data_IF_067742307458
#
_entry.id   IF_067742307458
#
_cell.length_a   1.000
_cell.length_b   1.000
_cell.length_c   1.000
_cell.angle_alpha   90.00
_cell.angle_beta   90.00
_cell.angle_gamma   90.00
#
_symmetry.space_group_name_H-M   'P 1'
#
loop_
_entity.id
_entity.type
_entity.pdbx_description
1 polymer ?
#
# COMPACT_ATOMS: atom_id res chain seq x y z
N UNK A 1 12.38 -42.46 35.83
CA UNK A 1 13.17 -43.59 35.21
C UNK A 1 13.05 -43.49 33.94
N UNK A 2 14.46 -43.59 33.23
CA UNK A 2 14.66 -43.84 32.20
C UNK A 2 14.55 -43.13 31.07
N UNK A 3 16.55 -42.72 30.65
CA UNK A 3 16.90 -42.29 29.80
C UNK A 3 16.96 -42.65 28.01
N UNK A 4 16.85 -42.01 27.21
CA UNK A 4 18.37 -42.63 25.93
C UNK A 4 17.58 -41.04 25.09
N UNK A 5 18.63 -40.40 24.93
CA UNK A 5 20.28 -40.71 24.27
C UNK A 5 20.04 -40.05 23.01
N UNK A 6 21.13 -38.60 22.44
CA UNK A 6 21.28 -37.92 21.31
C UNK A 6 21.54 -38.80 20.21
N UNK A 7 21.43 -38.93 18.91
CA UNK A 7 22.54 -39.41 17.59
C UNK A 7 22.55 -37.93 16.79
N UNK A 8 23.83 -37.27 17.00
CA UNK A 8 24.24 -36.50 15.84
C UNK A 8 24.55 -37.06 15.17
N UNK A 9 24.01 -36.71 13.48
CA UNK A 9 24.87 -37.23 12.59
C UNK A 9 24.97 -35.54 11.55
N UNK A 10 26.30 -35.27 11.26
CA UNK A 10 27.30 -34.72 10.46
C UNK A 10 27.42 -35.31 9.45
N UNK A 11 26.78 -34.41 8.01
CA UNK A 11 26.78 -35.09 7.06
C UNK A 11 28.02 -33.93 6.19
N UNK A 12 28.89 -34.00 5.82
CA UNK A 12 29.91 -33.16 4.97
C UNK A 12 29.43 -33.43 3.83
N UNK A 13 29.51 -32.55 3.18
CA UNK A 13 29.01 -32.44 1.78
C UNK A 13 30.30 -32.12 0.79
N UNK A 14 31.23 -33.03 -0.03
CA UNK A 14 32.10 -32.66 -0.28
C UNK A 14 31.76 -32.05 -2.09
N UNK A 15 32.15 -30.48 -2.45
CA UNK A 15 32.08 -30.21 -3.68
C UNK A 15 32.95 -30.61 -4.49
N UNK A 16 32.60 -31.59 -5.71
CA UNK A 16 33.38 -31.59 -6.54
C UNK A 16 33.12 -30.52 -7.42
N UNK A 17 34.15 -29.84 -8.48
CA UNK A 17 34.03 -28.80 -9.43
C UNK A 17 33.86 -29.79 -11.21
N UNK A 18 32.34 -29.50 -10.91
CA UNK A 18 32.14 -30.03 -12.74
C UNK A 18 32.82 -28.70 -14.10
N UNK A 19 33.74 -29.74 -14.90
CA UNK A 19 34.44 -28.66 -15.70
C UNK A 19 33.18 -28.44 -17.21
N UNK A 20 33.40 -27.03 -17.76
CA UNK A 20 32.35 -27.16 -18.70
C UNK A 20 33.09 -27.82 -20.15
N UNK A 21 31.81 -27.71 -21.12
CA UNK A 21 32.08 -28.69 -22.44
C UNK A 21 31.77 -26.96 -22.87
N UNK A 22 32.19 -25.85 -23.56
CA UNK A 22 32.22 -25.04 -24.55
C UNK A 22 31.78 -25.81 -25.90
N UNK A 23 30.38 -25.46 -26.33
CA UNK A 23 29.74 -25.83 -27.55
C UNK A 23 29.76 -24.51 -28.18
N UNK A 24 30.31 -24.54 -29.18
CA UNK A 24 30.32 -22.94 -30.07
C UNK A 24 28.89 -23.45 -31.32
N UNK A 25 28.22 -22.35 -31.46
CA UNK A 25 27.13 -22.55 -32.57
C UNK A 25 26.09 -21.41 -32.60
N UNK A 26 26.76 -20.62 -33.52
CA UNK A 26 26.03 -19.59 -34.47
C UNK A 26 24.27 -19.01 -34.35
N UNK A 27 24.25 -17.43 -34.50
CA UNK A 27 23.63 -16.86 -34.95
C UNK A 27 22.55 -16.28 -33.64
N UNK A 28 23.02 -15.26 -33.29
CA UNK A 28 22.47 -14.42 -32.27
C UNK A 28 21.29 -13.55 -33.17
N UNK A 29 20.09 -13.54 -32.75
CA UNK A 29 19.08 -12.61 -33.75
C UNK A 29 19.16 -10.97 -33.04
N UNK A 30 19.71 -9.97 -34.12
CA UNK A 30 19.50 -8.75 -33.23
C UNK A 30 18.64 -8.30 -31.85
N UNK A 31 19.34 -7.54 -31.37
CA UNK A 31 19.34 -7.11 -29.86
C UNK A 31 18.27 -5.71 -30.22
N UNK A 32 16.29 -6.07 -30.03
CA UNK A 32 15.94 -4.97 -29.71
C UNK A 32 16.13 -4.77 -28.19
N UNK A 33 16.16 -3.72 -28.03
CA UNK A 33 16.23 -3.20 -26.24
C UNK A 33 14.59 -3.79 -25.70
N UNK A 34 14.88 -4.53 -24.73
CA UNK A 34 13.64 -4.88 -24.49
C UNK A 34 14.09 -4.12 -23.20
N UNK A 35 13.42 -2.93 -22.94
CA UNK A 35 12.88 -2.31 -22.01
C UNK A 35 11.96 -3.26 -21.02
N UNK A 36 12.45 -3.33 -19.76
CA UNK A 36 12.04 -4.69 -18.76
C UNK A 36 10.73 -3.86 -18.31
N UNK A 37 9.52 -4.16 -18.60
CA UNK A 37 8.33 -4.19 -17.72
C UNK A 37 8.65 -4.11 -16.63
N UNK A 38 7.80 -3.12 -16.08
CA UNK A 38 8.07 -2.50 -14.90
C UNK A 38 6.87 -1.34 -14.49
N UNK A 39 6.56 -1.32 -12.95
CA UNK A 39 5.52 -0.22 -13.12
C UNK A 39 5.80 1.41 -13.07
N UNK A 40 4.94 2.35 -13.67
CA UNK A 40 5.36 3.44 -13.69
C UNK A 40 5.45 4.23 -12.33
N UNK A 41 7.10 4.36 -11.90
CA UNK A 41 7.21 5.14 -10.53
C UNK A 41 7.12 6.25 -10.31
N UNK A 42 6.87 6.73 -10.97
CA UNK A 42 6.58 8.80 -11.32
C UNK A 42 5.77 9.24 -10.67
N UNK A 43 4.82 8.31 -10.50
CA UNK A 43 3.92 8.56 -9.62
C UNK A 43 4.03 9.34 -8.64
N UNK A 44 2.62 10.26 -7.86
CA UNK A 44 2.86 10.65 -6.32
C UNK A 44 1.48 10.04 -5.56
N UNK A 45 2.33 9.71 -4.49
CA UNK A 45 1.16 8.80 -3.56
C UNK A 45 0.19 9.39 -3.12
N UNK A 46 -1.38 8.22 -3.63
CA UNK A 46 -1.92 9.31 -3.16
C UNK A 46 -2.54 9.54 -1.71
N UNK A 47 -3.25 10.60 -1.69
CA UNK A 47 -4.12 11.33 -0.98
C UNK A 47 -5.85 11.21 -0.99
N UNK A 48 -6.67 10.44 -0.51
CA UNK A 48 -8.00 9.73 -0.80
C UNK A 48 -8.76 9.64 0.60
N UNK A 49 -10.07 9.67 0.49
CA UNK A 49 -10.76 9.05 1.42
C UNK A 49 -11.59 7.71 1.10
N UNK A 50 -11.64 6.87 2.13
CA UNK A 50 -11.74 5.73 2.05
C UNK A 50 -12.90 5.35 3.41
N UNK A 51 -14.12 4.56 2.57
CA UNK A 51 -15.28 4.25 3.05
C UNK A 51 -14.93 3.17 4.81
N UNK A 52 -13.43 2.64 4.82
CA UNK A 52 -13.33 1.07 5.22
C UNK A 52 -14.13 1.87 6.99
N UNK A 53 -13.51 2.69 8.04
CA UNK A 53 -14.40 3.04 8.91
C UNK A 53 -15.73 3.10 8.95
N UNK A 54 -16.38 3.03 8.19
CA UNK A 54 -18.14 3.10 7.84
C UNK A 54 -18.18 1.56 7.85
N UNK A 55 -17.80 1.27 7.13
CA UNK A 55 -17.94 -0.26 6.87
C UNK A 55 -17.30 -1.10 8.58
N UNK A 56 -16.57 -0.99 8.41
CA UNK A 56 -15.96 -1.85 9.49
C UNK A 56 -16.35 -1.72 11.00
N UNK A 57 -17.09 -0.74 11.11
CA UNK A 57 -18.19 -0.31 12.06
C UNK A 57 -19.34 -0.89 12.33
N UNK A 58 -19.75 -0.99 11.07
CA UNK A 58 -21.16 -2.09 11.11
C UNK A 58 -20.73 -3.67 11.06
N UNK A 59 -19.44 -4.01 10.48
CA UNK A 59 -19.21 -5.15 10.35
C UNK A 59 -18.87 -5.66 11.82
N UNK A 60 -18.55 -4.89 12.85
CA UNK A 60 -18.50 -4.94 14.02
C UNK A 60 -19.44 -5.60 14.90
N UNK A 61 -20.56 -4.36 14.58
CA UNK A 61 -21.64 -4.00 15.06
C UNK A 61 -23.08 -5.87 14.57
N UNK A 62 -22.18 -6.50 13.80
CA UNK A 62 -23.14 -7.80 13.54
C UNK A 62 -23.67 -7.65 12.29
N UNK A 63 -23.90 -6.14 11.19
CA UNK A 63 -24.79 -5.69 10.54
C UNK A 63 -24.84 -6.66 8.93
N UNK A 64 -25.82 -7.37 8.50
CA UNK A 64 -25.76 -8.69 7.76
C UNK A 64 -25.48 -7.75 6.24
N UNK A 65 -25.86 -6.71 6.31
CA UNK A 65 -26.38 -5.77 4.86
C UNK A 65 -25.24 -4.35 5.05
N UNK A 66 -24.08 -4.71 4.78
CA UNK A 66 -23.26 -3.66 4.94
C UNK A 66 -23.65 -2.69 3.36
N UNK A 67 -24.14 -1.73 3.60
CA UNK A 67 -24.29 -0.69 2.46
C UNK A 67 -24.75 1.29 3.11
N UNK A 68 -23.98 1.85 1.96
CA UNK A 68 -23.86 3.53 1.88
C UNK A 68 -25.23 4.12 0.92
N UNK A 69 -26.15 4.53 1.48
CA UNK A 69 -27.43 5.02 0.76
C UNK A 69 -27.24 6.02 0.10
N UNK A 70 -27.60 6.36 -0.98
CA UNK A 70 -27.42 7.19 -2.26
C UNK A 70 -27.26 8.67 -1.17
N UNK A 71 -27.83 9.21 -0.41
CA UNK A 71 -28.11 10.55 0.12
C UNK A 71 -26.90 10.42 1.24
N UNK A 72 -26.49 9.45 2.01
CA UNK A 72 -25.40 8.96 2.76
C UNK A 72 -23.93 9.31 1.73
N UNK A 73 -23.90 8.43 0.43
CA UNK A 73 -22.92 9.33 -0.35
C UNK A 73 -22.95 10.86 -1.05
N UNK A 74 -23.75 11.41 -1.35
CA UNK A 74 -24.09 12.90 -1.18
C UNK A 74 -23.33 13.24 -0.14
N UNK A 75 -23.56 13.20 0.77
CA UNK A 75 -23.89 13.64 2.33
C UNK A 75 -21.56 13.47 2.39
N UNK A 76 -21.22 12.20 2.20
CA UNK A 76 -20.01 11.63 2.11
C UNK A 76 -18.83 12.83 1.19
N UNK A 77 -19.56 12.54 -0.27
CA UNK A 77 -18.82 13.16 -1.41
C UNK A 77 -18.85 14.81 -1.06
N UNK A 78 -19.56 15.76 -0.65
CA UNK A 78 -19.83 16.87 -0.38
C UNK A 78 -18.37 16.87 0.64
N UNK A 79 -18.77 16.09 1.86
CA UNK A 79 -17.48 16.69 3.11
C UNK A 79 -16.38 16.55 2.35
N UNK A 80 -15.91 15.22 1.54
CA UNK A 80 -14.52 15.15 1.37
C UNK A 80 -14.54 16.48 0.13
N UNK A 81 -15.49 17.27 -0.36
CA UNK A 81 -15.05 17.91 -1.41
C UNK A 81 -14.51 19.30 -0.86
N UNK A 82 -15.10 19.65 0.45
CA UNK A 82 -15.54 20.81 0.98
C UNK A 82 -14.14 20.90 2.46
N UNK A 83 -13.50 19.71 2.78
CA UNK A 83 -12.76 19.61 3.93
C UNK A 83 -11.48 18.69 3.22
N UNK A 84 -11.68 18.03 2.42
CA UNK A 84 -10.24 17.17 2.10
C UNK A 84 -9.61 17.63 0.63
N UNK A 85 -10.49 18.39 -0.27
CA UNK A 85 -10.04 18.43 -1.74
C UNK A 85 -9.08 19.26 -1.57
N UNK A 86 -9.38 20.44 -0.94
CA UNK A 86 -8.55 21.86 -0.89
C UNK A 86 -7.20 21.83 -0.33
N UNK A 87 -6.94 20.75 -0.09
CA UNK A 87 -5.57 20.06 0.59
C UNK A 87 -5.32 18.85 0.16
N UNK A 88 -5.34 18.49 -1.38
CA UNK A 88 -4.92 17.60 -2.21
C UNK A 88 -5.48 16.27 -1.82
N UNK A 89 -6.38 15.83 -1.51
CA UNK A 89 -6.85 14.98 -1.30
C UNK A 89 -7.84 14.81 -2.36
N UNK A 90 -7.59 14.03 -3.20
CA UNK A 90 -8.42 13.83 -4.60
C UNK A 90 -9.41 13.15 -4.97
N UNK A 91 -9.28 12.17 -3.99
CA UNK A 91 -10.06 10.79 -4.71
C UNK A 91 -10.88 10.17 -3.23
N UNK A 92 -11.78 9.47 -3.52
CA UNK A 92 -12.58 8.65 -2.93
C UNK A 92 -12.68 6.88 -3.31
N UNK A 93 -12.44 6.28 -2.32
CA UNK A 93 -11.93 5.10 -2.59
C UNK A 93 -13.07 3.86 -2.06
N UNK A 94 -13.30 3.03 -2.78
CA UNK A 94 -14.15 1.97 -2.12
C UNK A 94 -13.46 1.48 -1.55
N UNK A 95 -14.29 -0.30 -0.95
CA UNK A 95 -13.88 -1.26 0.12
C UNK A 95 -14.29 -2.58 0.02
N UNK A 96 -14.02 -3.33 0.38
CA UNK A 96 -14.09 -4.92 0.18
C UNK A 96 -15.49 -5.11 1.24
N UNK A 97 -15.78 -4.36 2.46
CA UNK A 97 -16.93 -4.83 3.04
C UNK A 97 -18.90 -4.76 2.25
N UNK A 98 -19.15 -3.86 1.20
CA UNK A 98 -19.79 -4.02 0.42
C UNK A 98 -19.97 -5.44 -0.53
N UNK A 99 -20.99 -5.35 -0.78
CA UNK A 99 -20.93 -6.57 -2.01
C UNK A 99 -20.98 -6.03 -3.79
N UNK A 100 -20.33 -6.41 -4.08
CA UNK A 100 -19.54 -6.12 -5.15
C UNK A 100 -20.16 -6.91 -6.19
N UNK A 101 -21.46 -6.08 -7.44
CA UNK A 101 -21.64 -7.28 -8.35
C UNK A 101 -21.40 -6.38 -9.68
N UNK A 102 -21.80 -7.56 -10.43
CA UNK A 102 -21.59 -7.91 -11.70
C UNK A 102 -22.96 -8.19 -12.25
N UNK A 103 -24.04 -6.98 -12.38
CA UNK A 103 -25.12 -7.32 -12.76
C UNK A 103 -25.23 -7.85 -14.75
N UNK A 104 -26.42 -8.96 -14.90
CA UNK A 104 -26.61 -9.24 -16.13
C UNK A 104 -25.64 -9.77 -16.88
N UNK A 105 -24.40 -10.66 -16.06
CA UNK A 105 -23.60 -11.72 -16.63
C UNK A 105 -22.34 -10.73 -17.40
N UNK A 106 -22.54 -9.48 -16.80
CA UNK A 106 -21.05 -8.43 -16.36
C UNK A 106 -19.88 -9.50 -16.19
N UNK A 107 -18.90 -9.52 -17.11
CA UNK A 107 -17.53 -10.00 -16.22
C UNK A 107 -17.16 -9.19 -15.39
N UNK A 108 -17.36 -8.06 -15.12
CA UNK A 108 -16.22 -7.09 -13.96
C UNK A 108 -17.68 -6.56 -13.38
N UNK A 109 -17.37 -6.01 -12.21
CA UNK A 109 -18.21 -5.38 -11.25
C UNK A 109 -18.81 -3.97 -11.81
N UNK A 110 -19.90 -3.78 -11.68
CA UNK A 110 -21.02 -3.00 -11.94
C UNK A 110 -21.32 -2.05 -11.33
N UNK A 111 -21.99 -2.77 -9.78
CA UNK A 111 -22.48 -1.94 -8.75
C UNK A 111 -21.38 -2.09 -7.89
N UNK A 112 -22.00 -1.49 -6.67
CA UNK A 112 -21.55 -1.11 -5.33
C UNK A 112 -22.01 -1.23 -4.09
N UNK A 113 -22.59 -2.02 -3.67
CA UNK A 113 -23.81 -1.94 -2.98
C UNK A 113 -25.21 -1.56 -3.95
N UNK A 114 -26.02 -0.39 -3.43
CA UNK A 114 -27.08 -0.12 -3.81
C UNK A 114 -26.83 0.89 -4.97
N UNK A 115 -25.72 1.37 -4.82
CA UNK A 115 -25.24 2.26 -6.27
C UNK A 115 -24.42 1.76 -7.19
N UNK A 116 -25.03 2.32 -8.97
CA UNK A 116 -23.85 1.65 -9.82
C UNK A 116 -22.55 2.65 -9.59
N UNK A 117 -21.75 1.81 -9.98
CA UNK A 117 -20.10 2.78 -10.20
C UNK A 117 -20.23 3.70 -10.95
N UNK A 118 -21.19 3.89 -12.25
CA UNK A 118 -21.31 4.66 -13.13
C UNK A 118 -21.63 5.88 -12.39
N UNK A 119 -22.99 6.08 -11.59
CA UNK A 119 -23.68 6.93 -10.70
C UNK A 119 -22.64 7.41 -9.66
N UNK A 120 -22.32 6.52 -8.58
CA UNK A 120 -20.84 6.84 -8.34
C UNK A 120 -20.01 7.64 -8.35
N UNK A 121 -19.37 7.05 -9.77
CA UNK A 121 -18.19 8.26 -10.47
C UNK A 121 -18.91 9.33 -11.16
N UNK A 122 -19.87 9.40 -11.89
CA UNK A 122 -20.66 10.94 -12.21
C UNK A 122 -20.50 11.55 -10.61
N UNK A 123 -21.23 11.35 -9.27
CA UNK A 123 -21.48 11.76 -8.33
C UNK A 123 -20.28 12.56 -7.88
N UNK A 124 -18.80 11.65 -8.09
CA UNK A 124 -17.51 12.43 -7.54
C UNK A 124 -17.24 13.03 -8.34
N UNK A 125 -17.55 13.07 -9.75
CA UNK A 125 -16.51 14.07 -10.92
C UNK A 125 -17.42 15.28 -11.37
N UNK A 126 -18.82 15.01 -10.31
CA UNK A 126 -19.17 16.62 -10.65
C UNK A 126 -18.63 17.40 -9.38
N UNK A 127 -18.02 16.67 -8.49
CA UNK A 127 -17.20 17.61 -7.28
C UNK A 127 -16.14 17.67 -7.61
N UNK A 128 -15.50 17.03 -8.83
CA UNK A 128 -13.99 16.78 -8.98
C UNK A 128 -12.86 16.52 -8.29
N UNK A 129 -13.48 15.33 -7.88
CA UNK A 129 -12.90 13.91 -7.32
C UNK A 129 -12.92 12.95 -8.39
N UNK A 130 -11.83 12.17 -8.29
CA UNK A 130 -10.88 10.79 -9.03
C UNK A 130 -11.73 10.18 -7.91
N UNK A 131 -12.03 8.82 -8.65
CA UNK A 131 -12.22 7.12 -7.72
C UNK A 131 -11.80 6.82 -7.94
N UNK A 132 -11.05 5.75 -6.73
CA UNK A 132 -10.63 4.84 -6.56
C UNK A 132 -11.46 3.70 -6.33
N UNK A 133 -10.83 2.70 -6.57
CA UNK A 133 -11.97 0.54 -6.37
C UNK A 133 -10.99 -0.20 -6.01
N UNK A 134 -11.77 -0.85 -4.89
CA UNK A 134 -11.62 -1.96 -4.06
C UNK A 134 -12.20 -2.84 -5.14
N UNK A 135 -11.16 -3.74 -5.94
CA UNK A 135 -11.34 -5.05 -6.46
C UNK A 135 -10.15 -5.35 -7.38
N UNK A 136 -9.91 -6.65 -7.72
CA UNK A 136 -9.18 -7.61 -7.69
C UNK A 136 -8.90 -8.09 -9.46
N UNK A 137 -8.51 -7.98 -10.44
CA UNK A 137 -8.33 -8.54 -11.74
C UNK A 137 -8.39 -10.19 -11.63
N UNK A 138 -8.01 -10.60 -10.70
CA UNK A 138 -7.50 -11.93 -10.99
C UNK A 138 -8.75 -12.85 -9.85
N UNK A 139 -10.01 -12.04 -9.08
CA UNK A 139 -11.24 -11.71 -8.74
C UNK A 139 -12.60 -12.12 -10.17
N UNK A 140 -13.12 -13.41 -10.18
CA UNK A 140 -14.23 -13.93 -11.40
C UNK A 140 -15.74 -13.49 -10.36
N UNK A 141 -16.04 -12.07 -10.76
CA UNK A 141 -17.20 -11.76 -10.64
C UNK A 141 -18.47 -12.42 -11.43
N UNK A 142 -18.15 -12.30 -12.67
CA UNK A 142 -18.84 -12.94 -14.32
C UNK A 142 -19.76 -14.20 -14.42
N UNK A 143 -20.53 -14.73 -14.68
CA UNK A 143 -21.28 -16.09 -15.21
C UNK A 143 -19.88 -16.84 -15.78
N UNK A 144 -19.81 -17.76 -15.27
CA UNK A 144 -18.91 -19.15 -16.09
C UNK A 144 -19.09 -18.89 -17.61
N UNK A 145 -20.42 -18.96 -18.48
CA UNK A 145 -20.20 -18.88 -19.76
C UNK A 145 -20.48 -17.51 -20.62
N UNK A 146 -19.91 -16.16 -20.06
CA UNK A 146 -19.68 -15.40 -20.05
C UNK A 146 -18.31 -15.40 -21.13
N UNK A 147 -18.28 -14.94 -22.18
CA UNK A 147 -17.22 -14.78 -23.14
C UNK A 147 -16.17 -13.89 -22.85
N UNK A 148 -14.91 -14.43 -22.71
CA UNK A 148 -13.76 -13.50 -22.75
C UNK A 148 -13.64 -12.79 -24.03
N UNK A 149 -13.41 -11.20 -23.64
CA UNK A 149 -13.77 -10.31 -24.93
C UNK A 149 -12.29 -10.07 -25.43
N UNK A 150 -11.69 -10.57 -26.70
CA UNK A 150 -10.53 -10.42 -27.10
C UNK A 150 -9.88 -12.01 -27.33
N UNK A 151 -10.34 -13.01 -27.10
CA UNK A 151 -10.44 -14.06 -27.25
C UNK A 151 -11.51 -14.52 -28.41
N UNK A 152 -11.07 -15.64 -29.06
CA UNK A 152 -12.22 -16.75 -30.07
C UNK A 152 -13.23 -17.65 -29.33
N UNK A 153 -12.64 -18.23 -28.59
CA UNK A 153 -13.37 -19.68 -28.07
C UNK A 153 -13.43 -19.37 -26.25
N UNK A 154 -12.80 -18.52 -25.35
CA UNK A 154 -12.58 -18.42 -24.09
C UNK A 154 -13.70 -18.05 -23.27
N UNK A 155 -14.10 -18.64 -22.55
CA UNK A 155 -15.08 -18.03 -21.61
C UNK A 155 -14.62 -17.65 -20.36
N UNK A 156 -15.10 -17.14 -19.38
CA UNK A 156 -15.08 -16.83 -17.69
C UNK A 156 -14.69 -18.40 -17.38
N UNK A 157 -15.45 -19.71 -17.21
CA UNK A 157 -15.19 -20.74 -16.69
C UNK A 157 -14.02 -21.07 -17.27
N UNK A 158 -13.67 -21.36 -17.82
CA UNK A 158 -12.20 -21.45 -18.81
C UNK A 158 -11.40 -20.94 -17.45
N UNK A 159 -10.99 -19.51 -17.16
CA UNK A 159 -9.75 -19.02 -16.81
C UNK A 159 -10.11 -20.29 -15.18
N UNK A 160 -10.64 -20.50 -14.27
CA UNK A 160 -10.61 -21.18 -13.20
C UNK A 160 -9.58 -22.05 -13.22
N UNK A 161 -9.31 -22.47 -11.98
CA UNK A 161 -8.69 -23.73 -12.17
C UNK A 161 -9.63 -24.97 -12.16
N UNK A 162 -8.56 -26.36 -12.83
CA UNK A 162 -9.09 -27.83 -13.27
C UNK A 162 -8.37 -28.49 -13.01
N UNK A 163 -8.91 -29.44 -12.05
CA UNK A 163 -7.73 -30.89 -12.04
C UNK A 163 -7.17 -31.35 -13.30
N UNK A 164 -6.60 -32.55 -12.93
CA UNK A 164 -6.12 -33.27 -13.68
C UNK A 164 -7.27 -34.46 -14.62
N UNK A 165 -8.14 -34.45 -14.31
CA UNK A 165 -9.01 -34.70 -15.22
C UNK A 165 -10.41 -34.11 -15.53
N UNK A 166 -9.87 -32.85 -16.00
CA UNK A 166 -10.55 -31.76 -16.69
C UNK A 166 -12.15 -31.33 -15.91
N UNK A 167 -12.23 -31.63 -14.86
CA UNK A 167 -13.45 -31.45 -14.30
C UNK A 167 -13.08 -29.47 -13.88
N UNK A 168 -14.26 -28.88 -13.67
CA UNK A 168 -14.23 -27.54 -13.58
C UNK A 168 -14.60 -27.89 -11.83
N UNK A 169 -13.83 -28.09 -10.66
CA UNK A 169 -14.13 -28.06 -9.72
C UNK A 169 -13.66 -26.74 -8.81
N UNK A 170 -15.25 -25.92 -8.92
CA UNK A 170 -14.96 -24.99 -7.88
C UNK A 170 -14.01 -25.47 -6.05
N UNK A 171 -13.16 -24.74 -6.39
CA UNK A 171 -12.20 -25.33 -5.79
C UNK A 171 -12.86 -25.27 -4.21
N UNK A 172 -12.63 -26.06 -3.17
CA UNK A 172 -13.42 -25.83 -2.25
C UNK A 172 -12.50 -25.67 -1.03
N UNK A 173 -11.75 -25.68 -1.31
CA UNK A 173 -10.31 -24.75 -0.37
C UNK A 173 -10.17 -23.16 -0.69
N UNK A 174 -10.86 -23.01 -1.75
CA UNK A 174 -11.08 -21.61 -2.07
C UNK A 174 -12.08 -20.74 -1.03
N UNK A 175 -12.33 -20.43 -0.19
CA UNK A 175 -13.32 -20.43 0.73
C UNK A 175 -14.28 -19.04 0.30
N UNK A 176 -13.60 -17.90 -0.49
CA UNK A 176 -14.02 -16.56 -0.59
C UNK A 176 -14.26 -16.16 -1.91
N UNK A 177 -12.92 -16.52 -2.71
CA UNK A 177 -13.12 -16.02 -4.05
C UNK A 177 -13.08 -16.87 -4.79
N UNK A 178 -13.49 -16.30 -6.58
CA UNK A 178 -13.04 -17.76 -7.37
C UNK A 178 -12.05 -16.94 -7.95
N UNK A 179 -11.25 -17.58 -8.40
CA UNK A 179 -9.99 -17.07 -8.90
C UNK A 179 -9.50 -17.32 -10.35
N UNK A 180 -9.04 -15.97 -11.09
CA UNK A 180 -8.53 -16.17 -12.59
C UNK A 180 -6.82 -16.77 -12.26
N UNK A 181 -6.86 -18.11 -13.11
CA UNK A 181 -5.81 -18.92 -12.78
C UNK A 181 -4.63 -17.89 -14.29
N UNK A 182 -3.35 -17.29 -13.53
CA UNK A 182 -2.87 -16.34 -14.66
C UNK A 182 -2.11 -17.41 -16.03
N UNK A 183 -1.98 -18.65 -15.95
CA UNK A 183 -1.68 -19.46 -16.56
C UNK A 183 -2.47 -19.75 -17.65
N UNK A 184 -3.85 -20.19 -17.14
CA UNK A 184 -4.85 -20.06 -18.34
C UNK A 184 -4.94 -19.68 -19.47
N UNK A 185 -5.06 -19.93 -20.48
CA UNK A 185 -5.30 -19.72 -22.06
C UNK A 185 -6.91 -18.24 -22.07
N UNK A 186 -6.27 -17.25 -21.91
CA UNK A 186 -7.55 -16.14 -22.00
C UNK A 186 -7.18 -15.46 -20.84
N UNK A 187 -6.97 -15.88 -19.88
CA UNK A 187 -6.47 -14.56 -18.74
C UNK A 187 -6.17 -13.83 -18.59
N UNK A 188 -4.99 -13.01 -19.85
CA UNK A 188 -4.20 -12.16 -19.95
C UNK A 188 -5.32 -10.88 -20.52
N UNK A 189 -6.35 -11.93 -21.60
CA UNK A 189 -6.93 -11.16 -22.26
C UNK A 189 -8.00 -10.51 -21.45
N UNK A 190 -8.31 -11.42 -19.90
CA UNK A 190 -9.24 -10.80 -19.22
C UNK A 190 -8.80 -10.02 -18.39
N UNK A 191 -8.07 -9.79 -17.79
CA UNK A 191 -7.08 -8.83 -16.89
C UNK A 191 -7.40 -7.23 -17.87
N UNK A 192 -6.52 -7.59 -19.48
CA UNK A 192 -6.91 -6.77 -20.02
C UNK A 192 -8.14 -5.44 -20.30
N UNK A 193 -9.64 -6.56 -20.06
CA UNK A 193 -10.11 -5.98 -19.82
C UNK A 193 -11.18 -5.73 -18.83
N UNK A 194 -10.56 -5.74 -17.60
CA UNK A 194 -10.75 -5.27 -16.54
C UNK A 194 -10.48 -4.06 -16.33
N UNK A 195 -9.09 -3.70 -16.68
CA UNK A 195 -8.48 -2.41 -17.11
C UNK A 195 -9.24 -1.52 -17.37
N UNK A 196 -9.65 -2.21 -18.89
CA UNK A 196 -10.21 -1.25 -19.89
C UNK A 196 -11.55 -0.93 -19.23
N UNK A 197 -12.18 -1.85 -18.49
CA UNK A 197 -13.65 -1.67 -18.02
C UNK A 197 -13.78 -0.39 -16.99
N UNK A 198 -12.75 -0.43 -16.07
CA UNK A 198 -12.60 0.75 -15.10
C UNK A 198 -12.05 2.10 -15.90
N UNK A 199 -11.02 1.69 -16.87
CA UNK A 199 -10.71 2.85 -17.36
C UNK A 199 -11.78 3.94 -18.11
N UNK A 200 -12.82 3.11 -18.93
CA UNK A 200 -13.66 3.47 -19.34
C UNK A 200 -15.12 4.09 -18.87
N UNK A 201 -14.93 3.38 -17.61
CA UNK A 201 -15.72 3.92 -16.43
C UNK A 201 -15.37 5.49 -15.66
N UNK A 202 -13.90 5.64 -15.92
CA UNK A 202 -13.07 6.91 -15.62
C UNK A 202 -12.22 6.57 -13.54
N UNK A 203 -12.02 5.09 -13.54
CA UNK A 203 -11.77 5.15 -12.29
C UNK A 203 -10.06 5.13 -12.67
N UNK A 204 -9.44 5.41 -11.88
CA UNK A 204 -8.05 5.91 -12.08
C UNK A 204 -6.88 5.55 -10.67
N UNK A 205 -7.55 4.63 -9.60
CA UNK A 205 -6.99 3.81 -9.10
C UNK A 205 -7.32 2.36 -8.69
N UNK A 206 -6.98 0.99 -8.55
CA UNK A 206 -7.85 0.02 -8.10
C UNK A 206 -6.53 -0.50 -7.21
N UNK A 207 -7.62 -0.37 -6.03
CA UNK A 207 -6.55 -1.33 -4.49
C UNK A 207 -7.17 -3.20 -4.91
N UNK A 208 -6.09 -3.54 -5.19
CA UNK A 208 -5.93 -4.76 -5.06
C UNK A 208 -5.89 -5.60 -4.00
N UNK A 209 -6.45 -6.89 -2.96
CA UNK A 209 -6.26 -7.31 -1.79
C UNK A 209 -6.31 -8.45 -2.28
N UNK A 210 -5.78 -9.57 -0.96
CA UNK A 210 -5.77 -10.69 -1.07
C UNK A 210 -4.61 -11.41 -1.69
N UNK A 211 -3.74 -10.88 -2.19
CA UNK A 211 -2.64 -11.73 -3.28
C UNK A 211 -1.58 -12.60 -2.56
N UNK A 212 -1.59 -12.59 -1.53
CA UNK A 212 -0.94 -13.81 -0.37
C UNK A 212 -1.67 -14.84 -0.61
N UNK A 213 -3.47 -15.05 -0.91
CA UNK A 213 -4.25 -16.36 -1.01
C UNK A 213 -3.87 -16.45 -2.25
N UNK A 214 -3.60 -15.75 -3.64
CA UNK A 214 -3.37 -15.91 -4.80
C UNK A 214 -2.38 -16.55 -5.09
N UNK A 215 -0.97 -16.17 -4.31
CA UNK A 215 0.41 -16.82 -4.44
C UNK A 215 0.46 -18.58 -3.82
N UNK A 216 -0.06 -18.59 -2.53
CA UNK A 216 0.32 -19.75 -1.80
C UNK A 216 -1.11 -20.46 -1.04
N UNK A 217 -1.88 -19.46 -0.92
CA UNK A 217 -3.26 -20.10 -0.32
C UNK A 217 -3.41 -19.73 1.34
N UNK A 218 -1.96 -18.70 1.98
CA UNK A 218 -2.25 -19.00 3.30
C UNK A 218 -1.91 -17.46 4.15
N UNK A 219 -2.62 -17.30 5.01
CA UNK A 219 -2.70 -16.08 5.66
C UNK A 219 -2.04 -16.17 6.96
N UNK A 220 -1.16 -15.92 7.64
CA UNK A 220 -0.81 -15.86 8.40
C UNK A 220 -1.74 -16.23 10.23
N UNK A 221 -3.09 -15.18 10.17
CA UNK A 221 -4.04 -15.07 11.25
C UNK A 221 -4.58 -15.99 10.99
N UNK A 222 -4.99 -16.32 9.91
CA UNK A 222 -6.45 -17.69 9.53
C UNK A 222 -6.06 -18.88 9.16
N UNK A 223 -4.81 -19.24 8.52
CA UNK A 223 -3.78 -20.27 8.29
C UNK A 223 -4.33 -20.23 6.83
N UNK A 224 -4.35 -21.82 6.35
CA UNK A 224 -4.71 -22.21 5.05
C UNK A 224 -6.49 -21.59 4.76
N UNK A 225 -6.41 -20.63 3.66
CA UNK A 225 -7.44 -20.11 3.76
C UNK A 225 -7.98 -20.28 1.60
N UNK A 226 -7.21 -20.89 1.02
CA UNK A 226 -7.36 -21.25 -0.52
C UNK A 226 -6.10 -22.23 -0.90
N UNK A 227 -6.11 -22.88 -2.17
CA UNK A 227 -5.40 -23.95 -2.71
C UNK A 227 -4.09 -23.05 -2.85
N UNK A 228 -4.12 -21.57 -3.26
CA UNK A 228 -2.38 -20.58 -4.15
C UNK A 228 -1.95 -21.52 -5.52
N UNK A 229 -1.47 -20.43 -6.38
CA UNK A 229 -1.44 -20.45 -7.54
C UNK A 229 0.05 -20.94 -7.92
N UNK A 230 0.67 -20.27 -6.88
CA UNK A 230 2.21 -20.41 -6.77
C UNK A 230 2.88 -19.34 -7.21
N UNK A 231 4.02 -18.83 -7.12
CA UNK A 231 4.98 -18.20 -7.12
C UNK A 231 5.14 -17.29 -8.80
N UNK A 232 4.77 -18.69 -9.78
CA UNK A 232 5.30 -18.10 -11.16
C UNK A 232 4.08 -17.41 -11.59
N UNK A 233 3.28 -18.37 -11.34
CA UNK A 233 1.60 -17.64 -11.75
C UNK A 233 1.35 -16.50 -11.39
N UNK A 234 1.52 -16.38 -10.23
CA UNK A 234 1.84 -15.03 -9.61
C UNK A 234 2.74 -13.73 -10.23
N UNK A 235 3.92 -14.19 -10.29
CA UNK A 235 4.75 -13.34 -11.13
C UNK A 235 4.03 -13.20 -12.62
N UNK A 236 3.61 -13.74 -13.28
CA UNK A 236 2.84 -13.94 -14.39
C UNK A 236 1.76 -13.06 -14.42
N UNK A 237 0.78 -13.23 -13.57
CA UNK A 237 -0.65 -12.02 -13.30
C UNK A 237 -0.22 -10.52 -13.22
N UNK A 238 1.11 -10.46 -12.29
CA UNK A 238 1.63 -9.00 -12.16
C UNK A 238 2.30 -8.65 -13.12
N UNK A 239 2.55 -9.57 -14.02
CA UNK A 239 3.08 -8.83 -15.33
C UNK A 239 1.79 -8.32 -16.29
N UNK A 240 0.98 -9.52 -16.55
CA UNK A 240 -0.41 -8.83 -16.78
C UNK A 240 -1.02 -8.06 -16.51
N UNK A 241 -1.33 -7.53 -14.89
CA UNK A 241 -2.03 -6.66 -14.41
C UNK A 241 -0.94 -5.01 -14.24
N UNK A 242 0.30 -5.11 -14.76
CA UNK A 242 1.40 -3.99 -14.96
C UNK A 242 0.99 -3.42 -16.23
N UNK A 243 0.99 -4.48 -17.74
CA UNK A 243 1.04 -4.04 -18.74
C UNK A 243 -0.40 -3.40 -19.41
N UNK A 244 -1.39 -4.04 -18.39
CA UNK A 244 -2.75 -3.16 -18.54
C UNK A 244 -2.86 -2.01 -17.87
N UNK A 245 -2.39 -2.18 -16.87
CA UNK A 245 -2.66 -0.92 -16.03
C UNK A 245 -1.71 0.46 -16.75
N UNK A 246 -0.79 0.18 -17.23
CA UNK A 246 0.27 0.83 -17.94
C UNK A 246 -0.35 1.25 -19.15
N UNK A 247 -1.07 0.69 -19.82
CA UNK A 247 -2.20 1.14 -21.27
C UNK A 247 -3.13 2.18 -20.93
N UNK A 248 -3.95 1.45 -19.72
CA UNK A 248 -4.56 2.23 -19.15
C UNK A 248 -4.41 3.21 -18.82
N UNK A 249 -3.48 3.93 -18.30
CA UNK A 249 -2.98 4.68 -16.66
C UNK A 249 -3.74 4.71 -15.78
N UNK A 250 -4.09 3.46 -15.01
CA UNK A 250 -4.46 2.69 -14.40
C UNK A 250 -3.69 3.18 -12.69
N UNK A 251 -3.74 3.60 -11.44
CA UNK A 251 -2.66 3.75 -10.87
C UNK A 251 -3.40 2.00 -9.80
N UNK A 252 -1.87 1.51 -9.16
CA UNK A 252 -2.39 -0.04 -8.55
C UNK A 252 -1.91 0.05 -7.56
N UNK A 253 -2.52 -0.30 -6.32
CA UNK A 253 -2.31 -0.92 -5.20
C UNK A 253 -2.30 -2.39 -4.89
N UNK A 254 -0.96 -2.70 -4.43
CA UNK A 254 -0.96 -4.13 -3.86
C UNK A 254 -1.20 -4.35 -2.65
N UNK A 255 -2.39 -4.70 -2.13
CA UNK A 255 -2.55 -5.40 -0.83
C UNK A 255 -2.59 -6.85 -0.36
N UNK A 256 -1.87 -6.82 0.59
CA UNK A 256 -2.17 -8.46 1.15
C UNK A 256 -0.74 -9.14 0.61
N UNK A 257 -0.04 -8.77 -0.09
CA UNK A 257 1.11 -9.70 -0.48
C UNK A 257 2.42 -10.08 0.83
N UNK A 258 2.86 -11.33 0.55
CA UNK A 258 3.89 -11.44 1.65
C UNK A 258 4.84 -11.15 1.30
N UNK A 259 5.32 -10.27 0.60
CA UNK A 259 6.77 -9.75 -0.09
C UNK A 259 7.84 -10.85 0.29
N UNK A 260 7.38 -12.13 -0.18
CA UNK A 260 8.67 -12.95 -0.88
C UNK A 260 10.37 -12.35 -1.26
N UNK A 261 11.22 -12.62 -1.40
CA UNK A 261 12.68 -12.11 -1.91
C UNK A 261 12.72 -10.55 -2.07
N UNK A 262 12.32 -10.25 -0.78
CA UNK A 262 12.21 -8.83 -0.89
C UNK A 262 11.50 -8.10 -1.77
N UNK A 263 10.22 -8.24 -1.82
CA UNK A 263 9.39 -7.85 -2.49
C UNK A 263 9.51 -7.72 -3.98
N UNK A 264 10.38 -8.43 -4.35
CA UNK A 264 11.17 -8.20 -6.00
C UNK A 264 10.01 -7.97 -6.85
N UNK A 265 9.49 -8.39 -6.73
CA UNK A 265 7.86 -8.84 -7.93
C UNK A 265 6.80 -7.55 -7.77
N UNK A 266 6.66 -7.24 -6.37
CA UNK A 266 5.93 -6.02 -6.68
C UNK A 266 6.58 -4.94 -6.16
N UNK A 267 8.14 -4.85 -5.70
CA UNK A 267 8.43 -3.24 -6.74
C UNK A 267 8.65 -3.63 -8.50
N UNK A 268 8.44 -3.96 -8.72
CA UNK A 268 8.81 -4.33 -9.89
C UNK A 268 7.46 -4.27 -10.51
N UNK A 269 6.38 -4.72 -10.67
CA UNK A 269 5.06 -4.15 -10.85
C UNK A 269 3.92 -3.87 -10.57
N UNK A 270 4.31 -3.39 -8.98
CA UNK A 270 3.19 -2.20 -8.19
C UNK A 270 3.47 -0.85 -8.48
N UNK A 271 2.29 0.17 -8.51
CA UNK A 271 2.66 1.31 -8.29
C UNK A 271 2.61 1.61 -6.87
N UNK A 272 2.63 0.65 -5.90
CA UNK A 272 1.89 0.80 -4.03
C UNK A 272 2.01 -0.67 -3.57
N UNK A 273 2.46 -0.29 -2.55
CA UNK A 273 2.64 -1.74 -1.66
C UNK A 273 2.60 -1.86 -0.22
N UNK A 274 1.27 -2.63 0.07
CA UNK A 274 1.14 -2.41 1.69
C UNK A 274 1.92 -3.14 2.59
N UNK A 275 2.23 -2.41 3.25
CA UNK A 275 3.60 -3.26 4.29
C UNK A 275 3.38 -3.34 5.58
N UNK A 276 2.09 -3.22 6.03
CA UNK A 276 1.26 -3.80 7.36
C UNK A 276 0.24 -4.32 7.34
N UNK A 277 -0.25 -4.86 8.41
CA UNK A 277 -1.34 -5.37 8.75
C UNK A 277 -2.62 -4.36 8.86
N UNK A 278 -3.83 -5.35 8.61
CA UNK A 278 -5.22 -4.29 8.61
C UNK A 278 -4.99 -3.15 9.60
N UNK A 279 -5.58 -1.88 9.40
CA UNK A 279 -5.79 -1.15 10.40
C UNK A 279 -6.66 -1.64 11.62
N UNK A 280 -7.54 -2.88 11.24
CA UNK A 280 -8.36 -3.03 12.50
C UNK A 280 -9.25 -1.78 13.39
N UNK A 281 -8.55 -1.80 14.83
CA UNK A 281 -9.21 -1.01 15.66
C UNK A 281 -8.71 0.40 15.86
N UNK A 282 -7.26 0.41 14.68
CA UNK A 282 -6.70 1.74 14.75
C UNK A 282 -5.69 1.93 15.84
N UNK A 283 -5.76 3.19 15.87
CA UNK A 283 -4.79 3.94 17.27
C UNK A 283 -3.57 3.93 17.23
N UNK A 284 -2.84 3.97 18.37
CA UNK A 284 -1.37 3.91 18.66
C UNK A 284 -1.09 2.71 18.80
N UNK A 285 -1.84 1.60 18.76
CA UNK A 285 -1.33 -0.49 18.67
C UNK A 285 -1.00 0.09 16.89
N UNK A 286 -2.22 -0.05 15.86
CA UNK A 286 -1.62 -0.31 14.87
C UNK A 286 -0.56 0.73 14.15
N UNK A 287 -0.05 2.11 14.78
CA UNK A 287 0.46 2.69 14.32
C UNK A 287 1.99 2.34 14.13
N UNK A 288 2.03 2.11 16.03
CA UNK A 288 3.81 1.70 16.95
C UNK A 288 3.74 0.50 17.75
N UNK A 289 2.31 0.58 18.36
CA UNK A 289 3.01 -0.37 19.44
C UNK A 289 2.66 -2.46 19.01
N UNK A 290 1.81 -2.24 18.01
CA UNK A 290 1.33 -4.22 18.28
C UNK A 290 2.64 -4.58 17.62
N UNK A 291 3.36 -6.11 17.75
CA UNK A 291 4.19 -6.93 17.68
C UNK A 291 5.24 -6.06 17.79
N UNK A 292 5.76 -4.86 18.83
CA UNK A 292 7.12 -3.92 18.02
C UNK A 292 7.98 -4.43 17.57
N UNK A 293 9.11 -4.15 16.65
CA UNK A 293 10.20 -4.99 16.34
C UNK A 293 9.95 -6.57 15.59
N UNK A 294 8.82 -6.79 15.70
CA UNK A 294 8.42 -8.29 15.23
C UNK A 294 8.52 -8.22 14.03
N UNK A 295 9.68 -8.92 12.78
CA UNK A 295 9.24 -9.60 12.02
C UNK A 295 8.59 -11.06 11.42
N UNK A 296 7.44 -10.66 10.79
CA UNK A 296 7.28 -12.40 10.06
C UNK A 296 7.71 -12.47 8.69
N UNK A 297 7.19 -14.21 8.29
CA UNK A 297 8.23 -14.06 6.89
C UNK A 297 6.79 -14.31 6.15
N UNK A 298 5.88 -14.22 6.45
CA UNK A 298 4.47 -14.50 5.54
C UNK A 298 3.53 -12.59 5.94
N UNK A 299 2.36 -12.99 4.85
CA UNK A 299 1.83 -11.92 5.39
C UNK A 299 0.74 -12.06 6.33
N UNK A 300 0.79 -10.89 7.63
CA UNK A 300 0.96 -9.24 7.59
C UNK A 300 2.71 -9.74 8.44
N UNK A 301 3.76 -8.72 7.16
CA UNK A 301 4.96 -8.84 7.77
C UNK A 301 5.21 -8.62 9.56
N UNK A 302 4.60 -7.14 9.33
CA UNK A 302 4.24 -6.14 10.78
C UNK A 302 3.22 -6.41 10.78
N UNK A 303 2.67 -6.02 12.47
CA UNK A 303 1.51 -5.10 12.90
C UNK A 303 1.30 -4.10 12.96
N UNK A 304 2.11 -3.27 12.61
CA UNK A 304 2.58 -2.29 13.32
C UNK A 304 3.08 -1.18 11.51
N UNK A 305 2.59 -0.30 11.70
CA UNK A 305 3.06 0.93 10.38
C UNK A 305 3.94 1.30 10.26
N UNK A 306 5.06 1.51 11.93
CA UNK A 306 5.69 2.20 12.34
C UNK A 306 7.28 1.22 12.11
N UNK A 307 7.34 -0.27 12.59
CA UNK A 307 8.07 -0.98 11.84
C UNK A 307 8.38 -1.52 10.44
N UNK A 308 6.99 -1.48 10.20
CA UNK A 308 6.92 -1.87 8.29
C UNK A 308 7.51 -0.68 7.57
N UNK A 309 6.90 0.41 7.99
CA UNK A 309 8.15 1.37 6.83
C UNK A 309 9.19 1.61 7.40
N UNK A 310 9.92 1.91 8.78
CA UNK A 310 11.53 1.50 8.77
C UNK A 310 12.16 0.52 7.95
N UNK A 311 11.33 -1.50 8.08
CA UNK A 311 12.48 -2.16 7.12
C UNK A 311 12.33 -2.54 5.95
N UNK A 312 10.95 -1.75 5.34
CA UNK A 312 10.92 -1.58 4.10
C UNK A 312 11.07 -0.18 2.95
N UNK A 313 11.63 0.47 4.04
CA UNK A 313 12.31 1.91 3.83
C UNK A 313 13.46 1.71 2.45
N UNK A 314 13.99 0.73 2.42
CA UNK A 314 15.01 0.56 0.97
C UNK A 314 14.13 0.24 -0.30
N UNK A 315 13.01 0.27 -0.20
CA UNK A 315 12.26 0.13 -1.37
C UNK A 315 11.55 1.02 -1.76
N UNK A 316 11.43 1.84 -1.24
CA UNK A 316 11.20 3.29 -1.22
C UNK A 316 12.01 4.68 -1.71
N UNK A 317 11.26 5.78 -2.24
CA UNK A 317 12.46 6.61 -3.14
C UNK A 317 11.54 7.34 -3.91
N UNK A 318 11.71 8.81 -4.25
CA UNK A 318 11.46 9.07 -5.73
C UNK A 318 11.71 8.03 -6.79
N UNK A 319 10.80 8.35 -7.49
CA UNK A 319 10.98 7.30 -9.07
C UNK A 319 11.07 5.79 -8.87
N UNK A 320 10.57 5.24 -7.12
CA UNK A 320 10.54 3.75 -6.67
C UNK A 320 9.02 3.48 -6.39
N UNK A 321 8.73 2.12 -5.47
CA UNK A 321 7.13 2.01 -5.38
C UNK A 321 6.95 2.99 -4.40
N UNK A 322 5.70 3.05 -4.06
CA UNK A 322 5.09 3.74 -2.44
C UNK A 322 4.88 2.65 -1.87
N UNK A 323 5.33 3.11 -0.65
CA UNK A 323 5.38 2.45 0.64
C UNK A 323 3.58 2.69 1.39
N UNK A 324 2.99 1.94 1.48
CA UNK A 324 1.03 2.13 2.06
C UNK A 324 1.23 1.44 3.49
N UNK A 325 1.06 2.65 4.53
CA UNK A 325 0.95 1.97 6.05
C UNK A 325 -0.70 1.97 6.48
N UNK A 326 -1.52 1.53 5.14
CA UNK A 326 -3.24 1.25 5.40
C UNK A 326 -3.71 2.84 6.14
N UNK A 327 -5.27 2.25 6.54
CA UNK A 327 -5.68 3.52 6.37
C UNK A 327 -5.68 4.19 7.86
N UNK A 328 -5.88 5.49 7.65
CA UNK A 328 -5.53 6.36 9.41
C UNK A 328 -7.18 6.94 9.48
N UNK A 329 -7.29 6.43 10.78
CA UNK A 329 -8.44 6.62 11.93
C UNK A 329 -8.00 7.83 12.79
N UNK A 330 -8.00 9.03 12.33
CA UNK A 330 -7.61 9.77 13.67
C UNK A 330 -8.38 9.94 15.11
N UNK A 331 -9.64 9.67 14.95
CA UNK A 331 -10.55 9.51 15.84
C UNK A 331 -10.45 8.07 16.73
N UNK A 332 -9.59 7.39 16.37
CA UNK A 332 -8.81 6.18 17.40
C UNK A 332 -8.00 6.31 18.17
N UNK A 333 -7.13 7.74 17.68
CA UNK A 333 -5.80 8.43 18.71
C UNK A 333 -6.05 9.12 19.71
N UNK A 334 -5.30 8.35 20.66
CA UNK A 334 -5.68 9.24 21.94
C UNK A 334 -5.65 10.60 22.12
N UNK A 335 -4.66 11.10 21.68
CA UNK A 335 -4.35 12.42 21.57
C UNK A 335 -3.17 13.12 20.43
N UNK A 336 -3.20 14.74 20.58
CA UNK A 336 -2.36 15.34 19.54
C UNK A 336 -1.46 14.72 19.15
N UNK A 337 -0.29 14.64 19.98
CA UNK A 337 0.79 13.60 19.51
C UNK A 337 0.45 12.41 19.20
N UNK A 338 0.18 11.73 18.82
CA UNK A 338 -0.38 10.60 18.45
C UNK A 338 -0.86 10.83 17.17
N UNK A 339 -1.64 11.74 17.03
CA UNK A 339 -2.22 12.23 15.32
C UNK A 339 -1.19 12.70 14.86
N UNK A 340 -0.31 13.49 15.35
CA UNK A 340 0.91 14.18 14.77
C UNK A 340 1.99 13.49 14.05
N UNK A 341 2.08 12.34 15.02
CA UNK A 341 2.52 11.19 14.96
C UNK A 341 2.81 10.33 13.77
N UNK A 342 1.09 10.02 13.47
CA UNK A 342 1.17 8.92 12.13
C UNK A 342 1.07 10.08 10.60
N UNK A 343 0.32 11.06 10.71
CA UNK A 343 0.07 11.92 9.87
C UNK A 343 2.02 12.16 9.39
N UNK A 344 2.62 12.71 10.44
CA UNK A 344 4.07 12.80 9.80
C UNK A 344 4.68 11.66 9.47
N UNK A 345 5.02 10.24 10.24
CA UNK A 345 5.52 9.28 9.66
C UNK A 345 5.02 8.70 8.35
N UNK A 346 3.63 8.98 7.68
CA UNK A 346 3.45 8.50 6.49
C UNK A 346 3.73 9.69 5.61
N UNK A 347 3.90 10.68 5.61
CA UNK A 347 4.81 12.09 5.20
C UNK A 347 5.75 11.79 4.53
N UNK A 348 6.55 11.68 6.10
CA UNK A 348 8.00 11.58 5.72
C UNK A 348 8.42 10.13 4.72
N UNK A 349 8.11 9.01 5.38
CA UNK A 349 8.31 8.44 4.37
C UNK A 349 7.58 8.24 2.49
N UNK A 350 6.84 8.76 2.44
CA UNK A 350 6.78 9.43 0.96
C UNK A 350 5.66 8.49 0.84
N UNK A 351 4.61 8.00 1.79
CA UNK A 351 3.20 6.94 1.57
C UNK A 351 1.89 8.17 1.13
N UNK A 352 1.11 7.32 1.22
CA UNK A 352 -0.59 7.73 1.14
C UNK A 352 -1.03 7.95 2.59
N UNK A 353 -1.68 9.47 2.41
CA UNK A 353 -2.95 9.60 3.30
C UNK A 353 -4.14 8.83 3.11
N UNK A 354 -4.37 7.57 3.40
CA UNK A 354 -5.90 7.29 3.50
C UNK A 354 -6.73 7.45 4.76
N UNK A 355 -7.43 8.62 4.14
CA UNK A 355 -8.44 9.02 5.78
C UNK A 355 -9.19 7.84 5.52
N UNK A 356 -9.20 7.46 6.58
CA UNK A 356 -10.64 6.65 6.72
C UNK A 356 -11.80 7.35 7.66
N UNK A 357 -11.25 8.24 8.88
CA UNK A 357 -12.85 8.51 9.91
C UNK A 357 -13.61 8.51 8.74
N UNK A 358 -15.03 8.62 9.46
CA UNK A 358 -16.26 9.04 8.47
C UNK A 358 -16.36 10.48 9.07
N UNK A 359 -17.30 11.04 8.02
CA UNK A 359 -17.43 12.86 8.54
C UNK A 359 -18.18 13.28 9.92
N UNK A 360 -18.74 11.84 10.56
CA UNK A 360 -19.63 12.59 11.72
C UNK A 360 -18.48 11.61 12.82
N UNK A 361 -17.97 10.97 12.73
CA UNK A 361 -16.81 10.36 13.54
C UNK A 361 -14.96 11.90 14.07
N UNK A 362 -15.19 11.96 12.98
CA UNK A 362 -13.47 12.96 12.81
C UNK A 362 -13.80 13.83 13.88
N UNK A 363 -14.73 15.07 13.32
CA UNK A 363 -14.70 16.54 14.40
C UNK A 363 -13.59 17.32 14.39
N UNK A 364 -13.51 18.20 14.86
CA UNK A 364 -12.09 18.83 14.68
C UNK A 364 -11.01 18.58 14.51
N UNK A 365 -10.69 17.12 14.66
CA UNK A 365 -9.46 16.21 14.31
C UNK A 365 -8.86 16.46 12.63
N UNK A 366 -10.16 16.67 11.72
CA UNK A 366 -9.62 16.84 10.08
C UNK A 366 -8.67 18.30 10.25
N UNK A 367 -8.49 18.94 10.95
CA UNK A 367 -7.73 19.46 11.00
C UNK A 367 -6.13 19.11 10.96
N UNK A 368 -5.33 18.05 11.50
CA UNK A 368 -4.04 17.09 11.24
C UNK A 368 -4.18 17.14 10.16
N UNK A 369 -5.26 16.07 8.94
CA UNK A 369 -5.29 16.39 7.94
C UNK A 369 -4.88 17.85 7.08
N UNK A 370 -5.28 18.93 7.23
CA UNK A 370 -5.11 20.11 6.79
C UNK A 370 -3.71 20.76 6.67
N UNK A 371 -2.80 20.28 7.28
CA UNK A 371 -1.48 21.40 7.51
C UNK A 371 -0.89 21.18 5.91
N UNK A 372 -0.91 22.05 5.63
CA UNK A 372 -0.78 22.56 4.03
C UNK A 372 1.02 22.56 4.01
N UNK A 373 2.22 22.69 5.15
CA UNK A 373 3.39 22.61 5.24
C UNK A 373 3.81 21.16 5.24
N UNK A 374 2.91 20.19 5.71
CA UNK A 374 3.32 19.06 5.39
C UNK A 374 2.69 18.25 4.48
N UNK A 375 1.75 18.38 3.75
CA UNK A 375 1.12 18.22 2.88
C UNK A 375 1.81 18.26 1.44
N UNK A 376 3.08 19.55 1.32
CA UNK A 376 3.83 19.98 0.52
C UNK A 376 5.02 18.87 0.18
N UNK A 377 5.37 18.17 1.26
CA UNK A 377 5.84 16.96 0.92
C UNK A 377 5.20 15.64 0.05
N UNK A 378 4.38 15.17 0.31
CA UNK A 378 3.42 14.96 -0.74
C UNK A 378 3.90 15.17 -1.96
N UNK A 379 3.52 16.92 -2.11
CA UNK A 379 3.14 17.31 -3.61
C UNK A 379 4.73 17.52 -3.97
N UNK A 380 5.38 17.36 -3.46
CA UNK A 380 7.06 17.15 -4.01
C UNK A 380 7.40 15.74 -4.13
N UNK A 381 6.65 14.92 -3.61
CA UNK A 381 7.48 13.74 -4.22
C UNK A 381 8.29 13.19 -2.89
N UNK A 382 8.75 13.79 -2.07
CA UNK A 382 9.11 13.49 -0.76
C UNK A 382 9.41 11.97 -0.62
N UNK A 383 10.55 11.82 0.09
CA UNK A 383 10.55 10.62 0.32
C UNK A 383 11.81 10.52 1.20
N UNK A 384 11.61 10.76 2.81
CA UNK A 384 12.35 10.44 3.75
C UNK A 384 13.15 8.67 3.75
N UNK A 385 14.18 8.81 4.67
CA UNK A 385 14.61 7.84 5.28
C UNK A 385 14.99 7.63 7.11
N UNK A 386 14.94 6.63 7.68
CA UNK A 386 15.23 6.66 8.54
C UNK A 386 16.79 6.24 8.76
N UNK A 387 17.19 6.77 9.77
CA UNK A 387 18.57 7.50 9.70
C UNK A 387 19.49 5.41 10.57
N UNK A 388 18.95 4.53 10.64
CA UNK A 388 19.07 3.13 11.16
C UNK A 388 17.65 2.60 10.97
N UNK A 389 18.25 1.15 10.33
CA UNK A 389 17.14 0.53 9.53
C UNK A 389 16.92 -1.04 10.83
N UNK A 390 17.60 -0.69 12.29
CA UNK A 390 17.26 -1.49 13.39
C UNK A 390 16.46 -0.99 13.91
N UNK A 391 15.50 -1.49 14.40
CA UNK A 391 13.95 -1.01 15.44
C UNK A 391 14.66 -0.70 16.93
N UNK A 392 15.68 -1.49 17.10
CA UNK A 392 16.18 -1.58 18.58
C UNK A 392 17.35 -0.07 18.56
N UNK A 393 17.54 0.40 17.61
CA UNK A 393 18.16 1.23 17.81
C UNK A 393 17.72 2.81 17.61
N UNK A 394 17.87 3.73 18.51
CA UNK A 394 16.60 4.82 18.51
C UNK A 394 16.90 5.63 16.98
N UNK A 395 18.01 5.77 16.62
CA UNK A 395 17.97 6.31 15.07
C UNK A 395 17.16 5.71 13.86
N UNK A 396 16.25 4.85 14.37
CA UNK A 396 15.23 4.43 13.60
C UNK A 396 13.85 5.38 13.56
N UNK A 397 13.98 5.85 14.71
CA UNK A 397 13.09 6.81 15.19
C UNK A 397 13.51 8.48 14.73
N UNK A 398 14.57 8.46 13.60
CA UNK A 398 14.75 9.90 13.32
C UNK A 398 14.30 9.75 11.65
N UNK A 399 13.84 10.32 11.20
CA UNK A 399 14.36 10.42 9.48
C UNK A 399 14.29 11.40 8.52
N UNK A 400 15.04 11.14 7.80
CA UNK A 400 15.59 12.36 7.37
C UNK A 400 15.82 12.54 5.49
N UNK A 401 15.45 13.70 4.76
CA UNK A 401 15.34 13.08 3.84
C UNK A 401 16.21 14.88 2.50
N UNK A 402 15.97 14.67 1.52
CA UNK A 402 16.62 16.35 0.79
C UNK A 402 15.05 16.29 -0.30
N UNK A 403 14.72 17.76 -0.21
CA UNK A 403 13.93 18.04 -1.22
C UNK A 403 14.26 18.52 -2.66
N UNK A 404 13.42 18.95 -3.39
CA UNK A 404 14.01 19.44 -5.03
C UNK A 404 15.15 20.97 -5.09
N UNK A 405 14.48 21.78 -3.90
CA UNK A 405 15.24 23.17 -4.12
C UNK A 405 16.66 22.84 -2.87
N UNK A 406 17.19 21.76 -2.67
CA UNK A 406 17.99 21.55 -1.58
C UNK A 406 17.90 21.75 -0.35
N UNK A 407 16.96 22.11 0.55
CA UNK A 407 16.82 22.30 1.43
C UNK A 407 16.66 20.51 2.29
N UNK A 408 16.30 20.12 3.72
CA UNK A 408 16.03 19.02 4.40
C UNK A 408 15.05 19.22 5.01
N UNK A 409 14.72 17.76 5.30
CA UNK A 409 12.79 17.37 6.18
C UNK A 409 13.91 16.28 7.08
N UNK A 410 14.32 16.88 8.58
CA UNK A 410 14.08 15.74 9.33
C UNK A 410 12.64 15.50 10.40
N UNK A 411 12.50 14.62 10.86
CA UNK A 411 11.11 14.13 11.51
C UNK A 411 12.15 13.16 12.50
N UNK A 412 11.49 13.58 14.23
CA UNK A 412 11.66 13.20 15.24
C UNK A 412 10.74 12.39 15.53
N UNK A 413 11.02 11.33 16.21
CA UNK A 413 9.63 9.98 17.16
C UNK A 413 9.60 9.66 18.28
N UNK A 414 8.99 9.96 19.55
CA UNK A 414 8.90 9.17 20.20
C UNK A 414 7.97 8.05 20.41
N UNK A 415 8.46 6.72 20.22
CA UNK A 415 7.49 5.86 20.66
C UNK A 415 7.23 5.15 22.11
N UNK A 416 7.95 5.72 23.13
CA UNK A 416 7.64 5.45 24.25
C UNK A 416 6.82 6.28 25.26
N UNK A 417 6.03 5.46 26.15
CA UNK A 417 5.50 5.95 26.97
C UNK A 417 5.99 7.18 28.16
N UNK A 418 7.28 7.72 28.03
CA UNK A 418 7.67 8.41 28.61
C UNK A 418 8.66 9.41 28.10
N UNK A 419 8.29 10.41 28.26
CA UNK A 419 9.40 11.38 27.58
C UNK A 419 10.63 11.64 26.97
N UNK A 420 11.22 11.47 25.72
CA UNK A 420 12.19 11.03 24.89
C UNK A 420 12.88 12.25 24.59
N UNK A 421 14.86 12.54 24.61
CA UNK A 421 15.37 13.37 24.04
C UNK A 421 15.71 12.63 22.56
N UNK A 422 15.75 13.18 21.75
CA UNK A 422 16.24 13.34 20.27
C UNK A 422 16.59 14.02 19.25
N UNK A 423 18.34 13.53 18.88
CA UNK A 423 19.33 14.50 18.39
C UNK A 423 19.91 14.00 17.44
N UNK A 424 20.36 15.52 16.30
CA UNK A 424 20.49 14.61 15.08
C UNK A 424 22.05 16.02 15.05
N UNK A 425 23.18 15.68 15.08
CA UNK A 425 24.86 16.66 14.33
C UNK A 425 24.19 16.80 12.33
N UNK A 426 23.71 18.47 12.42
CA UNK A 426 23.56 17.88 10.90
C UNK A 426 25.10 17.29 9.52
N UNK A 427 26.04 17.55 10.72
CA UNK A 427 27.21 17.16 9.45
C UNK A 427 26.76 15.35 9.30
N UNK A 428 26.29 14.67 10.44
CA UNK A 428 26.17 13.14 9.70
C UNK A 428 25.06 13.64 8.31
N UNK A 429 24.35 14.41 8.01
CA UNK A 429 23.65 14.66 6.93
C UNK A 429 24.74 14.97 5.66
N UNK A 430 25.65 15.51 6.24
CA UNK A 430 26.72 16.13 5.05
C UNK A 430 26.33 18.10 5.17
N UNK A 431 25.87 18.15 6.09
CA UNK A 431 25.21 19.85 5.76
C UNK A 431 26.60 20.38 6.82
N UNK A 432 26.79 21.17 6.43
CA UNK A 432 28.21 22.45 7.21
C UNK A 432 27.23 23.83 7.64
N UNK A 433 27.70 23.94 8.35
CA UNK A 433 27.09 25.52 8.96
C UNK A 433 26.27 25.65 9.72
N UNK A 434 25.34 26.64 10.01
CA UNK A 434 24.23 26.96 10.48
C UNK A 434 22.92 26.69 9.61
N UNK A 435 21.82 26.57 10.10
CA UNK A 435 20.63 26.05 9.16
C UNK A 435 19.39 26.77 9.61
N UNK A 436 18.80 27.36 9.17
CA UNK A 436 17.38 28.12 9.64
C UNK A 436 16.13 26.80 9.42
N UNK A 437 15.64 26.65 10.98
CA UNK A 437 15.02 25.71 11.59
C UNK A 437 13.61 26.26 11.61
N UNK A 438 12.83 25.41 10.50
CA UNK A 438 11.20 26.25 11.02
C UNK A 438 10.38 24.51 11.63
N UNK A 439 9.60 24.66 12.72
CA UNK A 439 9.05 23.39 12.56
C UNK A 439 7.49 23.57 11.93
N UNK A 440 7.13 22.46 11.13
CA UNK A 440 5.94 22.27 10.52
C UNK A 440 4.72 21.76 11.17
N UNK A 441 4.77 21.82 12.31
CA UNK A 441 3.54 21.49 13.14
C UNK A 441 3.32 23.07 13.79
N UNK A 442 3.70 23.41 14.28
CA UNK A 442 3.88 24.73 15.13
C UNK A 442 3.67 26.18 14.24
N UNK A 443 3.97 26.01 13.04
CA UNK A 443 4.24 26.96 11.81
C UNK A 443 5.38 28.35 12.01
N UNK A 444 6.45 27.83 13.40
CA UNK A 444 7.34 28.68 13.88
C UNK A 444 8.84 28.89 13.46
N UNK A 445 9.61 30.00 13.39
CA UNK A 445 11.27 29.93 12.76
C UNK A 445 11.84 29.37 14.32
N UNK A 446 12.76 28.79 14.52
CA UNK A 446 13.72 28.21 15.58
C UNK A 446 15.14 29.26 15.33
N UNK A 447 15.68 29.43 16.11
CA UNK A 447 16.95 29.89 15.90
C UNK A 447 17.99 28.99 15.07
N UNK A 448 18.75 29.41 14.03
CA UNK A 448 19.59 28.89 13.80
C UNK A 448 20.83 28.41 13.97
N UNK A 449 20.77 27.28 14.02
CA UNK A 449 21.72 26.11 14.37
C UNK A 449 22.74 24.72 12.98
N UNK A 450 23.84 24.28 13.75
CA UNK A 450 24.49 23.37 13.48
C UNK A 450 23.91 21.71 13.93
N UNK A 451 23.23 22.19 14.59
CA UNK A 451 22.50 20.85 15.37
C UNK A 451 21.44 20.83 15.90
N UNK A 452 20.16 19.50 16.23
CA UNK A 452 18.86 19.88 16.62
C UNK A 452 18.74 19.07 17.88
N UNK A 453 18.10 19.41 18.93
CA UNK A 453 18.36 18.21 19.82
C UNK A 453 16.64 18.90 20.73
N UNK A 454 16.14 17.92 20.79
CA UNK A 454 14.41 18.08 21.22
C UNK A 454 13.80 17.36 22.16
N UNK A 455 13.27 17.64 22.96
CA UNK A 455 12.90 16.64 24.28
C UNK A 455 10.95 16.32 23.80
N UNK A 456 10.91 14.97 23.57
CA UNK A 456 10.08 14.30 23.23
C UNK A 456 8.91 14.48 23.62
N UNK A 457 7.54 14.61 24.12
CA UNK A 457 6.44 13.53 25.19
C UNK A 457 6.41 12.45 24.38
N UNK A 458 5.42 11.95 25.49
CA UNK A 458 4.69 10.04 24.80
C UNK A 458 4.29 10.32 23.60
N UNK A 459 4.58 9.46 22.55
CA UNK A 459 3.99 9.23 21.46
C UNK A 459 4.42 10.51 20.48
N UNK A 460 4.94 11.58 21.11
CA UNK A 460 5.26 12.76 20.31
C UNK A 460 5.99 12.77 18.79
N UNK A 461 5.97 14.10 17.93
CA UNK A 461 6.77 13.82 16.85
C UNK A 461 7.39 15.37 16.75
N UNK A 462 8.04 15.75 16.30
CA UNK A 462 8.66 16.96 16.08
C UNK A 462 9.11 16.83 13.98
N UNK A 463 8.55 17.85 13.03
CA UNK A 463 9.38 17.38 11.95
C UNK A 463 9.56 19.34 11.47
N UNK A 464 10.95 19.21 11.25
CA UNK A 464 11.62 20.10 10.73
C UNK A 464 12.08 20.32 9.46
N UNK A 465 12.02 21.82 8.90
CA UNK A 465 12.40 22.09 7.54
C UNK A 465 13.66 22.81 7.75
N UNK A 466 14.64 21.93 7.23
CA UNK A 466 16.12 23.20 7.15
C UNK A 466 16.33 23.89 5.97
N UNK A 467 16.29 24.88 5.60
CA UNK A 467 16.74 26.13 4.49
C UNK A 467 18.53 26.41 5.09
N UNK A 468 18.98 26.81 3.79
CA UNK A 468 20.44 27.09 4.33
C UNK A 468 20.45 28.56 4.77
N UNK A 469 21.34 29.00 5.90
CA UNK A 469 21.23 30.78 6.22
C UNK A 469 21.71 31.42 4.98
N UNK A 470 21.31 32.01 4.31
CA UNK A 470 21.34 33.11 3.85
C UNK A 470 22.44 34.23 4.74
N UNK A 471 24.02 33.90 4.44
CA UNK A 471 24.66 35.34 5.53
C UNK A 471 24.19 36.37 5.00
N UNK A 472 23.62 36.97 5.66
CA UNK A 472 22.82 38.58 5.42
C UNK A 472 24.51 39.20 5.10
N UNK A 473 24.61 39.60 4.31
CA UNK A 473 25.81 40.76 3.81
C UNK A 473 25.40 41.99 4.49
#
# INVERSE_FOLDING_TARGET
MKYNLLLLIALILVVLPAKGHVIDGEGAPSSSTNQRLSANHSLRAPLYWSVYEHCWLKEKAGEQHIDITQAQWDSIINWVATNLKPYGYEMICTDGFIPMLAENGAPYMTRYGSITLKELIKKCKAKGLKVGVYDNPLWIHGDDSVHVRGTKDVTIGDLRYRSSDKVLHKDTTDRWFSWVVATRPGAKAYIDGFFKHYHDLGVDFIRMDFLSWYEDGFDRNMGRVGRGYGRDSYQLALQYICEAARKYGVFTSLVMPHLYEKAMLEARYGNMIRVVADTGDGGWKHFSAAHRGQFFPTWPNYDNMFDGFIYWSSLSGRDKIILDGDFTRLNTFANANEMESVISLQLLAGGPIAVADRPSSIGNRVSFYQNKELLRLNKERFVGKPLSVDHRDVRSQIWAGKLTDSSWIIGFFNREDTPQVRQIDFRQLGLKGKWRIRDMWKHTDERPDEAYQVTLAPHACKVIHLTKSTKSR
#
